data_IF_851032101150
#
_entry.id   IF_851032101150
#
_cell.length_a   1.000
_cell.length_b   1.000
_cell.length_c   1.000
_cell.angle_alpha   90.00
_cell.angle_beta   90.00
_cell.angle_gamma   90.00
#
_symmetry.space_group_name_H-M   'P 1'
#
loop_
_entity.id
_entity.type
_entity.pdbx_description
1 polymer ?
#
# COMPACT_ATOMS: atom_id res chain seq x y z
N UNK A 1 7.61 -2.00 -14.92
CA UNK A 1 8.56 -2.40 -13.85
C UNK A 1 7.57 -3.82 -13.74
N UNK A 2 7.94 -4.87 -13.22
CA UNK A 2 7.40 -6.67 -13.29
C UNK A 2 7.82 -7.17 -12.33
N UNK A 3 7.29 -8.16 -11.35
CA UNK A 3 7.53 -8.99 -10.57
C UNK A 3 9.31 -9.22 -10.64
N UNK A 4 9.83 -9.89 -11.63
CA UNK A 4 10.95 -10.07 -12.17
C UNK A 4 11.76 -9.67 -11.73
N UNK A 5 11.63 -8.52 -12.54
CA UNK A 5 12.54 -7.14 -12.19
C UNK A 5 12.80 -6.64 -10.53
N UNK A 6 12.30 -6.46 -9.67
CA UNK A 6 12.28 -7.25 -8.51
C UNK A 6 12.42 -7.83 -7.64
N UNK A 7 12.26 -9.32 -8.26
CA UNK A 7 13.07 -10.76 -7.78
C UNK A 7 14.72 -10.43 -8.52
N UNK A 8 14.78 -10.22 -9.58
CA UNK A 8 16.51 -9.48 -9.74
C UNK A 8 16.83 -8.92 -8.51
N UNK A 9 16.64 -7.83 -8.33
CA UNK A 9 17.14 -6.69 -7.59
C UNK A 9 17.33 -8.01 -6.36
N UNK A 10 15.91 -8.66 -5.86
CA UNK A 10 16.45 -8.93 -4.45
C UNK A 10 17.35 -10.16 -4.92
N UNK A 11 17.46 -11.20 -5.57
CA UNK A 11 18.72 -11.71 -5.96
C UNK A 11 19.98 -11.31 -6.05
N UNK A 12 20.07 -10.32 -6.25
CA UNK A 12 21.26 -8.85 -6.13
C UNK A 12 21.82 -8.79 -4.75
N UNK A 13 20.83 -8.42 -3.99
CA UNK A 13 20.92 -7.88 -2.81
C UNK A 13 21.17 -9.11 -1.75
N UNK A 14 20.56 -10.44 -2.08
CA UNK A 14 20.55 -11.58 -1.17
C UNK A 14 22.40 -11.55 -1.20
N UNK A 15 22.93 -11.29 -2.27
CA UNK A 15 25.09 -11.75 -2.87
C UNK A 15 25.67 -10.72 -1.72
N UNK A 16 24.65 -9.66 -1.13
CA UNK A 16 25.47 -8.83 -0.45
C UNK A 16 24.92 -8.85 0.59
N UNK A 17 24.83 -9.57 1.37
CA UNK A 17 23.93 -9.46 2.75
C UNK A 17 24.58 -8.30 3.40
N UNK A 18 25.40 -7.47 3.29
CA UNK A 18 26.47 -6.47 4.31
C UNK A 18 25.28 -5.37 3.65
N UNK A 19 25.12 -4.82 2.58
CA UNK A 19 24.46 -4.10 1.98
C UNK A 19 23.05 -4.34 2.43
N UNK A 20 22.24 -2.99 2.67
CA UNK A 20 20.80 -2.86 2.81
C UNK A 20 19.93 -1.88 1.99
N UNK A 21 19.18 -2.79 1.63
CA UNK A 21 18.45 -2.43 0.29
C UNK A 21 16.73 -2.67 1.24
N UNK A 22 16.29 -1.40 1.17
CA UNK A 22 14.67 -0.91 1.49
C UNK A 22 13.81 -0.21 0.70
N UNK A 23 12.51 -0.88 0.87
CA UNK A 23 11.41 -0.15 -0.04
C UNK A 23 11.16 1.08 0.36
N UNK A 24 11.00 2.37 -0.47
CA UNK A 24 10.61 3.62 0.08
C UNK A 24 8.94 4.12 0.50
N UNK A 25 8.37 2.85 1.13
CA UNK A 25 6.67 3.07 1.54
C UNK A 25 7.12 3.92 3.03
N UNK A 26 7.25 5.27 2.81
CA UNK A 26 7.25 6.16 4.23
C UNK A 26 6.13 6.26 5.00
N UNK A 27 4.51 6.10 4.63
CA UNK A 27 3.61 6.08 5.16
C UNK A 27 3.37 5.18 5.91
N UNK A 28 4.10 3.92 6.28
CA UNK A 28 4.28 3.19 7.33
C UNK A 28 4.53 2.94 8.50
N UNK A 29 5.86 4.70 8.30
CA UNK A 29 6.62 4.78 9.86
C UNK A 29 5.45 5.70 10.04
N UNK A 30 4.91 6.33 9.70
CA UNK A 30 3.72 7.76 9.63
C UNK A 30 3.34 7.12 11.56
N UNK A 31 3.14 7.95 12.74
CA UNK A 31 2.22 7.61 14.16
C UNK A 31 1.00 7.04 13.54
N UNK A 32 0.73 7.50 12.95
CA UNK A 32 -0.65 6.97 12.43
C UNK A 32 -1.27 5.93 11.84
N UNK A 33 -0.38 5.12 11.24
CA UNK A 33 -0.20 3.56 10.94
C UNK A 33 0.15 2.73 12.05
N UNK A 34 1.55 2.90 12.80
CA UNK A 34 1.84 2.80 14.00
C UNK A 34 0.21 2.30 15.10
N UNK A 35 -0.20 3.34 15.21
CA UNK A 35 -1.63 3.90 15.93
C UNK A 35 -2.47 2.51 15.67
N UNK A 36 -2.89 2.70 14.36
CA UNK A 36 -3.94 1.51 13.57
C UNK A 36 -3.79 0.38 13.93
N UNK A 37 -2.11 0.11 13.20
CA UNK A 37 -2.07 -1.48 13.84
C UNK A 37 -1.94 -1.83 14.80
N UNK A 38 -1.62 -0.90 15.74
CA UNK A 38 -1.66 -1.38 17.05
C UNK A 38 -3.37 -1.42 17.38
N UNK A 39 -4.03 -0.38 17.22
CA UNK A 39 -5.78 -0.81 17.82
C UNK A 39 -6.37 -2.42 16.80
N UNK A 40 -5.71 -2.67 15.73
CA UNK A 40 -6.29 -3.77 14.98
C UNK A 40 -5.65 -4.87 15.81
N UNK A 41 -4.30 -4.99 16.15
CA UNK A 41 -3.81 -5.92 16.82
C UNK A 41 -4.03 -6.07 18.29
N UNK A 42 -4.66 -5.43 19.49
CA UNK A 42 -5.07 -4.89 20.65
C UNK A 42 -6.78 -5.16 20.58
N UNK A 43 -7.10 -6.15 19.01
CA UNK A 43 -8.66 -5.99 19.13
C UNK A 43 -9.51 -5.18 19.33
N UNK A 44 -9.28 -3.90 19.12
CA UNK A 44 -10.34 -2.50 19.66
C UNK A 44 -10.81 -2.53 18.75
N UNK A 45 -10.91 -3.28 17.78
CA UNK A 45 -12.26 -3.01 16.70
C UNK A 45 -13.16 -4.58 16.39
N UNK A 46 -12.51 -5.64 17.88
CA UNK A 46 -12.64 -7.10 17.42
C UNK A 46 -11.98 -7.47 15.90
N UNK A 47 -12.83 -8.41 15.51
CA UNK A 47 -12.04 -9.53 14.35
C UNK A 47 -12.00 -8.42 13.53
N UNK A 48 -10.72 -8.05 12.56
CA UNK A 48 -10.58 -7.47 11.83
C UNK A 48 -11.24 -8.23 10.27
N UNK A 49 -12.24 -7.51 9.53
CA UNK A 49 -12.59 -7.73 8.19
C UNK A 49 -12.48 -7.84 7.27
N UNK A 50 -12.79 -6.47 6.70
CA UNK A 50 -12.34 -5.41 5.46
C UNK A 50 -11.97 -4.12 5.69
N UNK A 51 -11.10 -3.98 4.64
CA UNK A 51 -10.08 -2.48 4.13
C UNK A 51 -11.03 -1.87 2.44
N UNK A 52 -11.63 -1.00 3.12
CA UNK A 52 -11.38 0.14 1.39
C UNK A 52 -10.97 1.19 1.65
N UNK A 53 -10.26 1.13 0.51
CA UNK A 53 -9.07 2.23 0.27
C UNK A 53 -9.46 3.29 -0.97
N UNK A 54 -9.39 4.27 -0.71
CA UNK A 54 -9.49 5.52 -2.14
C UNK A 54 -8.12 6.05 -2.68
N UNK A 55 -7.37 6.73 -3.39
CA UNK A 55 -7.02 7.56 -3.77
C UNK A 55 -6.82 7.81 -4.78
N UNK A 56 -6.98 9.13 -4.76
CA UNK A 56 -6.99 10.01 -6.18
C UNK A 56 -6.46 10.96 -6.53
N UNK A 57 -5.75 11.69 -7.50
CA UNK A 57 -5.46 12.93 -7.64
C UNK A 57 -5.84 13.21 -9.43
N UNK A 58 -5.58 14.56 -9.79
CA UNK A 58 -5.92 14.94 -11.52
C UNK A 58 -4.24 15.37 -11.66
N UNK A 59 -3.78 14.80 -12.50
CA UNK A 59 -2.68 14.77 -13.93
C UNK A 59 -2.92 14.62 -15.17
N UNK A 60 -2.96 15.25 -16.01
CA UNK A 60 -2.98 14.97 -17.68
C UNK A 60 -2.10 15.66 -18.20
N UNK A 61 -0.74 16.10 -17.39
CA UNK A 61 0.06 16.62 -18.15
C UNK A 61 1.29 15.48 -19.17
N UNK A 62 1.26 15.63 -20.12
CA UNK A 62 1.76 14.48 -21.11
C UNK A 62 3.52 14.82 -20.85
N UNK A 63 4.12 15.81 -20.16
CA UNK A 63 5.10 15.71 -20.10
C UNK A 63 5.61 14.79 -18.83
N UNK A 64 5.00 14.53 -18.13
CA UNK A 64 4.90 13.56 -16.26
C UNK A 64 5.30 12.52 -16.77
N UNK A 65 6.51 11.96 -15.98
CA UNK A 65 6.77 10.62 -16.09
C UNK A 65 5.62 9.13 -15.64
N UNK A 66 4.88 9.94 -14.76
CA UNK A 66 3.75 8.63 -14.55
C UNK A 66 2.32 9.05 -15.96
N UNK A 67 2.39 9.90 -16.72
CA UNK A 67 2.12 9.33 -18.06
C UNK A 67 2.97 8.49 -19.47
N UNK A 68 4.01 7.92 -18.93
CA UNK A 68 5.09 7.43 -19.87
C UNK A 68 4.83 5.91 -19.91
N UNK A 69 3.75 5.36 -20.55
CA UNK A 69 3.50 4.14 -20.40
C UNK A 69 5.08 2.91 -20.55
N UNK A 70 5.75 3.28 -21.50
CA UNK A 70 7.22 3.05 -21.43
C UNK A 70 8.14 2.67 -20.16
N UNK A 71 7.96 3.32 -19.52
CA UNK A 71 8.73 3.68 -18.07
C UNK A 71 8.08 2.69 -17.00
N UNK A 72 6.56 2.55 -17.34
CA UNK A 72 6.24 1.84 -16.31
C UNK A 72 5.32 3.04 -15.44
N UNK A 73 4.76 4.13 -15.99
CA UNK A 73 3.44 5.07 -15.73
C UNK A 73 2.08 4.83 -15.62
N UNK A 74 1.25 5.07 -14.97
CA UNK A 74 0.09 4.44 -14.46
C UNK A 74 -0.07 4.64 -13.29
N UNK A 75 -1.68 4.66 -13.02
CA UNK A 75 -2.27 5.18 -11.73
C UNK A 75 -1.75 3.93 -10.29
N UNK A 76 -2.11 2.52 -11.34
CA UNK A 76 -1.56 1.11 -9.94
C UNK A 76 -0.39 1.11 -9.63
N UNK A 77 0.05 1.82 -10.53
CA UNK A 77 1.82 1.62 -10.19
C UNK A 77 2.79 3.00 -9.00
N UNK A 78 1.94 4.33 -9.45
CA UNK A 78 1.50 4.97 -8.78
C UNK A 78 1.23 5.56 -7.67
N UNK A 79 0.07 4.90 -7.48
CA UNK A 79 -1.15 5.17 -6.34
C UNK A 79 -1.64 4.03 -6.30
N UNK A 80 -1.81 2.99 -6.56
CA UNK A 80 -2.56 1.74 -6.22
C UNK A 80 -1.67 0.95 -5.42
N UNK A 81 -0.05 1.17 -5.65
CA UNK A 81 0.18 0.14 -5.26
C UNK A 81 0.02 0.24 -3.22
N UNK A 82 0.21 1.60 -3.08
CA UNK A 82 -0.13 2.32 -1.53
C UNK A 82 -1.21 1.13 -0.75
N UNK A 83 -2.58 1.19 -1.64
CA UNK A 83 -3.72 0.34 -1.37
C UNK A 83 -3.07 -0.84 -1.62
N UNK A 84 -2.63 -1.47 -2.22
CA UNK A 84 -2.61 -2.75 -2.12
C UNK A 84 -1.02 -2.99 -0.73
N UNK A 85 -0.58 -2.43 -0.92
CA UNK A 85 0.51 -2.42 0.55
C UNK A 85 0.31 -2.36 1.80
N UNK A 86 -1.03 -1.31 1.94
CA UNK A 86 -1.73 -0.71 2.94
C UNK A 86 -2.67 -2.02 3.59
N UNK A 87 -2.76 -2.69 2.97
CA UNK A 87 -4.03 -4.06 2.73
C UNK A 87 -2.91 -5.03 3.63
N UNK A 88 -1.90 -5.50 2.64
CA UNK A 88 -0.82 -6.37 3.24
C UNK A 88 -0.58 -6.24 4.88
N UNK A 89 -0.40 -4.98 5.22
CA UNK A 89 0.63 -4.41 6.45
C UNK A 89 -0.41 -4.75 7.56
N UNK A 90 -1.98 -4.07 6.98
CA UNK A 90 -3.05 -4.07 8.32
C UNK A 90 -3.50 -5.46 8.41
N UNK A 91 -3.49 -6.63 7.62
CA UNK A 91 -3.75 -7.79 8.11
C UNK A 91 -2.79 -8.36 8.52
N UNK A 92 -1.21 -8.18 8.15
CA UNK A 92 -0.68 -8.67 7.83
C UNK A 92 -0.39 -10.48 7.26
N UNK A 93 -0.73 -10.22 6.45
CA UNK A 93 -1.37 -11.68 5.63
C UNK A 93 -0.67 -10.98 4.07
N UNK A 94 -1.09 -12.25 2.96
CA UNK A 94 -0.93 -11.84 1.65
C UNK A 94 -2.27 -12.80 1.20
N UNK A 95 -2.85 -11.86 -0.27
CA UNK A 95 -3.93 -11.92 -0.57
C UNK A 95 -4.23 -13.59 -1.40
N UNK A 96 -4.90 -14.31 -1.12
CA UNK A 96 -4.70 -15.47 -1.94
C UNK A 96 -5.51 -15.36 -3.28
N UNK A 97 -6.47 -14.73 -3.79
CA UNK A 97 -6.47 -14.59 -5.54
C UNK A 97 -7.12 -13.00 -5.04
N UNK A 98 -6.82 -12.38 -6.62
CA UNK A 98 -7.56 -10.66 -6.66
C UNK A 98 -8.90 -10.49 -7.81
N UNK A 99 -9.47 -9.86 -7.92
CA UNK A 99 -9.95 -8.98 -8.84
C UNK A 99 -10.18 -7.55 -9.01
N UNK A 100 -9.50 -7.18 -10.76
CA UNK A 100 -9.40 -6.39 -10.98
C UNK A 100 -10.49 -5.58 -11.91
N UNK A 101 -10.89 -4.49 -12.06
CA UNK A 101 -10.68 -3.34 -13.44
C UNK A 101 -10.05 -2.24 -13.72
N UNK A 102 -9.65 -2.04 -15.02
CA UNK A 102 -8.99 -1.00 -15.00
C UNK A 102 -9.60 -0.15 -16.64
N UNK A 103 -9.12 1.14 -16.35
CA UNK A 103 -9.44 2.14 -17.69
C UNK A 103 -7.84 2.80 -18.14
N UNK A 104 -7.74 2.45 -19.36
CA UNK A 104 -6.68 2.96 -19.77
C UNK A 104 -6.88 4.53 -20.57
N UNK A 105 -6.22 5.45 -20.08
CA UNK A 105 -5.91 6.51 -21.38
C UNK A 105 -5.62 6.37 -22.45
N UNK A 106 -6.86 7.06 -23.47
CA UNK A 106 -6.47 6.64 -24.79
C UNK A 106 -5.30 7.31 -25.37
N UNK A 107 -4.74 8.49 -24.60
CA UNK A 107 -3.57 8.77 -25.27
C UNK A 107 -2.45 8.13 -24.86
N UNK A 108 -2.10 8.85 -23.46
CA UNK A 108 -1.45 8.22 -22.79
C UNK A 108 -0.56 6.45 -22.86
N UNK A 109 -1.95 5.77 -23.25
CA UNK A 109 -1.71 4.49 -23.04
C UNK A 109 -1.33 3.82 -21.13
N UNK A 110 -1.16 5.03 -20.16
CA UNK A 110 -1.30 4.49 -18.85
C UNK A 110 -2.55 3.97 -18.43
N UNK A 111 -2.99 3.23 -17.34
CA UNK A 111 -4.28 3.05 -16.57
C UNK A 111 -4.24 4.78 -15.63
N UNK A 112 -5.68 4.81 -15.63
CA UNK A 112 -6.14 6.19 -15.27
C UNK A 112 -6.93 6.53 -14.15
N UNK A 113 -7.54 4.91 -14.27
CA UNK A 113 -8.73 4.73 -13.30
C UNK A 113 -8.48 2.62 -13.03
N UNK A 114 -8.04 2.80 -11.59
CA UNK A 114 -7.94 1.22 -11.66
C UNK A 114 -8.96 0.86 -10.18
N UNK A 115 -9.47 -0.17 -9.72
CA UNK A 115 -10.29 -0.90 -8.61
C UNK A 115 -10.12 -2.01 -8.87
N UNK A 116 -9.82 -2.36 -7.69
CA UNK A 116 -9.77 -4.35 -7.21
C UNK A 116 -10.26 -4.75 -5.68
N UNK A 117 -10.76 -5.75 -5.87
CA UNK A 117 -10.50 -6.75 -4.37
C UNK A 117 -9.93 -7.69 -4.33
N UNK A 118 -9.17 -7.70 -3.38
CA UNK A 118 -8.29 -8.57 -3.04
C UNK A 118 -8.65 -9.39 -1.75
N UNK A 119 -8.66 -10.69 -1.65
CA UNK A 119 -9.32 -11.33 -1.14
C UNK A 119 -7.99 -12.19 -0.24
N UNK A 120 -8.27 -12.38 0.95
CA UNK A 120 -7.46 -12.84 1.98
C UNK A 120 -8.03 -13.96 2.46
N UNK A 121 -9.30 -14.37 2.06
CA UNK A 121 -9.35 -16.00 2.40
C UNK A 121 -10.96 -14.98 3.53
N UNK A 122 -11.18 -15.40 4.66
CA UNK A 122 -12.07 -14.74 5.54
C UNK A 122 -12.29 -13.23 6.00
N UNK A 123 -11.04 -12.55 5.13
CA UNK A 123 -10.76 -11.17 4.98
C UNK A 123 -10.68 -10.82 3.41
N UNK A 124 -10.86 -9.51 3.64
CA UNK A 124 -11.02 -8.39 1.95
C UNK A 124 -10.21 -6.91 1.89
N UNK A 125 -9.68 -7.12 1.11
CA UNK A 125 -9.64 -5.22 0.67
C UNK A 125 -10.06 -4.96 -0.81
N UNK A 126 -11.00 -3.94 -0.65
CA UNK A 126 -11.34 -3.22 -1.87
C UNK A 126 -9.97 -1.64 -2.01
N UNK A 127 -9.81 -1.80 -3.38
CA UNK A 127 -9.59 -0.25 -3.48
C UNK A 127 -9.69 0.66 -4.97
N UNK A 128 -9.65 1.93 -4.76
CA UNK A 128 -10.19 2.20 -6.04
C UNK A 128 -8.87 3.65 -6.07
N UNK A 129 -7.94 3.63 -7.62
CA UNK A 129 -6.49 4.45 -7.46
C UNK A 129 -7.06 5.16 -8.90
N UNK A 130 -7.20 6.04 -8.78
CA UNK A 130 -7.14 7.33 -10.13
C UNK A 130 -6.23 8.68 -10.30
N UNK A 131 -5.86 8.69 -11.63
CA UNK A 131 -5.13 9.91 -11.85
C UNK A 131 -5.30 10.95 -12.73
N UNK A 132 -6.76 10.71 -12.73
CA UNK A 132 -7.88 11.77 -13.60
C UNK A 132 -9.59 11.85 -13.25
N UNK A 133 -9.03 12.35 -11.66
CA UNK A 133 -10.10 12.47 -10.65
C UNK A 133 -9.79 13.20 -9.58
N UNK A 134 -10.99 13.76 -9.07
CA UNK A 134 -10.65 14.48 -7.90
C UNK A 134 -9.53 14.32 -6.79
N UNK A 135 -8.68 14.97 -6.30
CA UNK A 135 -7.67 15.03 -5.18
C UNK A 135 -8.40 14.03 -4.16
N UNK A 136 -8.47 12.89 -3.49
CA UNK A 136 -9.44 12.55 -2.74
C UNK A 136 -8.36 11.33 -2.16
N UNK A 137 -8.30 11.01 -1.42
CA UNK A 137 -8.03 10.03 -0.42
C UNK A 137 -8.53 9.27 0.94
N UNK A 138 -8.65 8.28 0.95
CA UNK A 138 -9.38 7.68 2.67
C UNK A 138 -8.64 6.36 2.17
N UNK A 139 -9.21 6.09 3.71
CA UNK A 139 -8.95 4.29 4.31
C UNK A 139 -9.99 4.46 5.72
N UNK A 140 -11.05 3.24 5.52
CA UNK A 140 -11.44 2.57 6.13
C UNK A 140 -11.03 1.11 6.60
N UNK A 141 -10.60 0.38 7.80
CA UNK A 141 -10.12 -0.51 8.33
C UNK A 141 -11.50 -0.84 9.15
N UNK A 142 -12.42 -1.91 8.81
CA UNK A 142 -13.40 -2.61 9.73
C UNK A 142 -13.22 -3.40 10.35
N UNK A 143 -13.86 -3.93 11.34
CA UNK A 143 -13.75 -5.09 12.25
C UNK A 143 -15.14 -4.99 12.67
N UNK A 144 -15.42 -6.59 13.65
CA UNK A 144 -16.86 -7.01 13.87
C UNK A 144 -17.29 -5.95 15.39
N UNK A 145 -16.67 -5.23 16.05
CA UNK A 145 -16.67 -3.90 16.79
C UNK A 145 -16.74 -2.90 16.63
N UNK A 146 -16.08 -2.04 15.60
CA UNK A 146 -15.43 -1.06 15.04
C UNK A 146 -14.58 -1.17 14.02
N UNK A 147 -14.14 0.45 13.62
CA UNK A 147 -13.70 0.70 12.50
C UNK A 147 -12.35 1.91 13.17
N UNK A 148 -11.21 2.00 12.23
CA UNK A 148 -10.69 3.11 12.09
C UNK A 148 -10.78 3.74 10.12
N UNK A 149 -10.66 5.28 11.20
CA UNK A 149 -10.69 5.94 9.21
C UNK A 149 -9.72 6.88 9.65
N UNK A 150 -8.88 6.93 8.22
CA UNK A 150 -7.64 7.60 8.30
C UNK A 150 -7.42 8.17 6.84
N UNK A 151 -8.18 10.01 7.11
CA UNK A 151 -8.53 10.51 6.18
C UNK A 151 -7.24 11.05 5.20
N UNK A 152 -5.75 11.29 5.57
CA UNK A 152 -4.89 11.43 4.46
C UNK A 152 -3.45 10.20 5.05
N UNK A 153 -3.97 9.02 4.28
CA UNK A 153 -3.28 7.72 4.30
C UNK A 153 -1.85 7.67 3.69
N UNK A 154 -1.62 8.39 2.91
CA UNK A 154 -0.49 8.37 2.51
C UNK A 154 0.32 9.62 2.14
N UNK A 155 0.22 11.01 2.50
CA UNK A 155 1.09 12.06 1.60
C UNK A 155 0.55 13.04 3.17
N UNK A 156 0.58 12.36 4.32
CA UNK A 156 0.43 13.09 5.49
C UNK A 156 1.33 14.52 5.58
N UNK A 157 1.29 15.59 5.83
CA UNK A 157 1.83 16.82 5.47
C UNK A 157 2.50 17.05 6.62
N UNK A 158 3.98 17.44 6.64
CA UNK A 158 4.98 17.25 7.56
C UNK A 158 4.33 18.46 8.81
N UNK A 159 3.74 19.87 7.98
CA UNK A 159 3.27 20.82 8.70
C UNK A 159 1.86 20.83 9.20
N UNK A 160 0.97 20.17 9.10
CA UNK A 160 -0.27 19.69 9.96
C UNK A 160 -0.52 18.41 10.76
N UNK A 161 -1.31 18.79 11.63
CA UNK A 161 -1.55 17.95 12.28
C UNK A 161 -2.36 16.98 11.86
N UNK A 162 -2.11 15.69 11.81
CA UNK A 162 -2.81 14.72 11.74
C UNK A 162 -4.06 13.69 12.19
N UNK A 163 -4.56 13.00 12.19
CA UNK A 163 -5.71 12.53 13.23
C UNK A 163 -5.96 11.25 12.56
N UNK A 164 -6.73 10.18 13.23
CA UNK A 164 -7.75 9.09 12.97
C UNK A 164 -8.88 9.28 14.03
N UNK A 165 -9.64 8.56 13.18
CA UNK A 165 -11.38 8.03 13.76
C UNK A 165 -11.38 7.25 14.07
N UNK A 166 -11.24 6.16 15.72
CA UNK A 166 -11.44 5.22 15.94
C UNK A 166 -13.17 5.15 16.61
N UNK A 167 -13.87 3.97 16.33
CA UNK A 167 -15.05 3.48 16.49
C UNK A 167 -14.86 2.47 16.88
N UNK A 168 -15.40 2.20 18.00
CA UNK A 168 -15.56 0.69 19.06
C UNK A 168 -17.14 1.20 19.92
N UNK A 169 -17.83 0.06 18.60
CA UNK A 169 -19.26 0.23 19.30
C UNK A 169 -19.92 2.05 19.15
N UNK A 170 -20.76 2.38 19.90
CA UNK A 170 -21.03 3.65 19.40
C UNK A 170 -20.05 4.48 20.44
N UNK A 171 -18.90 4.34 20.14
CA UNK A 171 -17.70 5.26 20.77
C UNK A 171 -17.26 5.70 19.50
N UNK A 172 -16.99 6.81 19.46
CA UNK A 172 -16.43 7.48 18.45
C UNK A 172 -15.14 8.71 19.15
N UNK A 173 -13.62 8.01 18.91
CA UNK A 173 -12.74 9.02 19.44
C UNK A 173 -12.23 9.17 18.24
N UNK A 174 -11.08 10.69 17.99
CA UNK A 174 -10.46 11.26 17.24
C UNK A 174 -8.85 11.23 17.98
N UNK A 175 -8.06 10.82 17.45
CA UNK A 175 -6.73 10.33 17.77
C UNK A 175 -5.83 11.07 17.02
N UNK A 176 -5.13 12.08 17.84
CA UNK A 176 -4.54 13.39 16.83
C UNK A 176 -2.96 13.10 17.40
N UNK A 177 -2.04 13.14 16.31
CA UNK A 177 -1.18 13.10 16.48
C UNK A 177 0.02 14.12 15.64
N UNK A 178 1.10 14.78 16.54
CA UNK A 178 2.09 15.61 16.47
C UNK A 178 2.55 15.42 15.19
N UNK A 179 3.27 16.63 14.89
CA UNK A 179 3.86 17.21 13.80
C UNK A 179 4.46 16.27 13.33
N UNK A 180 4.96 15.15 12.15
CA UNK A 180 6.29 14.69 12.05
C UNK A 180 6.42 14.67 10.08
N UNK A 181 7.81 14.26 9.94
CA UNK A 181 7.48 14.13 8.55
C UNK A 181 8.59 12.38 8.76
N UNK A 182 7.16 12.09 7.82
CA UNK A 182 7.18 10.30 7.16
C UNK A 182 8.65 10.16 6.61
N UNK A 183 9.01 11.15 5.65
CA UNK A 183 10.20 10.96 4.97
C UNK A 183 11.60 10.90 6.20
N UNK A 184 11.34 11.50 6.41
CA UNK A 184 12.47 12.06 8.20
C UNK A 184 12.83 10.86 8.96
N UNK A 185 11.32 9.64 8.87
CA UNK A 185 11.38 8.91 9.96
C UNK A 185 12.14 7.68 9.12
N UNK A 186 11.46 7.75 7.72
CA UNK A 186 11.87 6.58 7.20
C UNK A 186 13.59 6.78 6.74
N UNK A 187 13.96 7.78 6.95
CA UNK A 187 15.34 8.09 6.92
C UNK A 187 16.26 8.24 8.19
N UNK A 188 15.77 8.00 9.20
CA UNK A 188 16.21 7.80 10.45
C UNK A 188 16.07 6.23 10.56
N UNK A 189 15.14 5.42 10.71
CA UNK A 189 15.00 4.30 10.81
C UNK A 189 16.33 2.76 9.47
N UNK A 190 16.25 3.54 8.57
CA UNK A 190 17.23 2.98 7.66
C UNK A 190 18.66 3.33 7.87
N UNK A 191 18.94 4.14 8.12
CA UNK A 191 20.41 4.30 8.70
C UNK A 191 20.40 4.42 10.01
N UNK A 192 19.29 3.85 10.82
CA UNK A 192 19.34 3.44 12.24
C UNK A 192 19.75 1.55 12.10
N UNK A 193 19.22 1.11 10.84
CA UNK A 193 19.32 -0.23 10.70
C UNK A 193 20.75 -0.40 10.08
N UNK A 194 21.33 0.30 9.36
CA UNK A 194 23.01 0.48 8.69
C UNK A 194 23.52 0.33 10.16
N UNK A 195 23.89 1.31 10.58
CA UNK A 195 25.00 2.17 12.08
C UNK A 195 24.62 0.66 13.15
N UNK A 196 23.13 0.11 13.20
CA UNK A 196 22.82 -0.94 14.39
C UNK A 196 23.23 -2.08 13.71
N UNK A 197 23.61 -2.34 12.65
CA UNK A 197 23.16 -3.67 11.83
C UNK A 197 22.02 -4.47 12.20
N UNK A 198 21.00 -4.13 12.22
CA UNK A 198 19.86 -4.63 12.41
C UNK A 198 19.19 -4.72 11.24
N UNK A 199 17.43 -5.64 11.07
CA UNK A 199 16.43 -5.61 10.31
C UNK A 199 16.49 -4.33 9.77
N UNK A 200 16.04 -4.10 8.18
CA UNK A 200 15.51 -2.74 7.71
C UNK A 200 13.65 -3.13 8.19
N UNK A 201 12.96 -1.77 8.31
CA UNK A 201 11.46 -2.15 8.74
C UNK A 201 10.68 -2.68 7.36
N UNK A 202 11.24 -1.67 5.71
CA UNK A 202 10.73 -2.40 4.73
C UNK A 202 11.34 -3.52 4.09
N UNK A 203 11.41 -4.74 3.81
CA UNK A 203 12.84 -4.99 2.70
C UNK A 203 12.08 -5.51 2.00
N UNK A 204 13.30 -5.90 0.86
CA UNK A 204 12.79 -5.85 -0.70
C UNK A 204 12.01 -7.34 -1.21
N UNK A 205 11.93 -8.12 -0.22
CA UNK A 205 11.17 -9.34 0.04
C UNK A 205 9.36 -8.85 -0.03
N UNK A 206 9.39 -7.56 0.50
CA UNK A 206 7.89 -7.32 0.62
C UNK A 206 7.55 -6.33 -0.47
N UNK A 207 8.59 -6.05 -1.05
CA UNK A 207 8.45 -5.08 -2.73
C UNK A 207 8.31 -6.07 -3.47
N UNK A 208 8.53 -7.61 -3.73
CA UNK A 208 8.64 -8.45 -4.37
C UNK A 208 6.80 -8.61 -4.19
N UNK A 209 6.54 -9.05 -3.21
CA UNK A 209 5.62 -9.53 -3.26
C UNK A 209 4.23 -8.42 -3.40
N UNK A 210 4.64 -7.41 -3.05
CA UNK A 210 3.64 -6.02 -3.64
C UNK A 210 3.39 -6.36 -5.23
N UNK A 211 5.06 -6.41 -6.15
CA UNK A 211 4.75 -6.44 -7.34
C UNK A 211 3.78 -7.69 -7.81
N UNK A 212 3.91 -9.01 -7.16
CA UNK A 212 3.40 -9.95 -7.25
C UNK A 212 1.75 -9.55 -7.31
N UNK A 213 1.31 -9.10 -6.39
CA UNK A 213 -0.42 -8.35 -6.60
C UNK A 213 -0.82 -7.32 -7.26
N UNK A 214 0.50 -6.70 -7.73
CA UNK A 214 0.09 -5.32 -8.87
C UNK A 214 -0.08 -6.43 -10.25
N UNK A 215 1.30 -7.25 -10.56
CA UNK A 215 0.79 -8.29 -11.53
C UNK A 215 -0.30 -8.63 -11.57
N UNK A 216 -0.91 -9.59 -10.44
CA UNK A 216 -1.66 -10.19 -10.87
C UNK A 216 -3.57 -9.33 -10.92
N UNK A 217 -3.48 -8.05 -10.34
CA UNK A 217 -4.20 -6.90 -10.68
C UNK A 217 -4.57 -6.92 -11.94
N UNK A 218 -3.21 -6.52 -12.66
CA UNK A 218 -3.16 -6.05 -13.85
C UNK A 218 -4.11 -7.39 -15.18
N UNK A 219 -3.18 -8.49 -14.28
CA UNK A 219 -3.99 -9.88 -15.37
C UNK A 219 -5.03 -10.26 -15.21
N UNK A 220 -5.54 -10.29 -13.93
CA UNK A 220 -7.09 -9.97 -13.55
C UNK A 220 -8.13 -8.63 -14.47
N UNK A 221 -7.39 -7.50 -14.98
CA UNK A 221 -8.44 -6.77 -15.24
C UNK A 221 -8.23 -7.30 -16.86
N UNK A 222 -6.90 -7.89 -17.78
CA UNK A 222 -6.91 -8.18 -18.72
C UNK A 222 -7.68 -9.08 -19.45
N UNK A 223 -7.75 -10.43 -18.35
CA UNK A 223 -8.28 -11.37 -18.33
C UNK A 223 -9.86 -11.45 -18.29
N UNK A 224 -10.61 -10.52 -17.25
CA UNK A 224 -11.48 -10.42 -16.91
C UNK A 224 -11.94 -11.34 -15.63
N UNK A 225 -11.20 -12.23 -15.13
CA UNK A 225 -11.63 -13.42 -14.53
C UNK A 225 -10.79 -12.92 -13.12
N UNK A 226 -11.19 -13.73 -11.99
CA UNK A 226 -10.02 -13.94 -10.81
C UNK A 226 -8.79 -13.98 -11.37
N UNK A 227 -7.66 -13.90 -10.59
CA UNK A 227 -5.98 -14.20 -10.93
C UNK A 227 -6.12 -14.48 -9.03
N UNK A 228 -5.63 -16.14 -9.06
CA UNK A 228 -4.82 -16.61 -7.80
C UNK A 228 -3.27 -16.19 -7.80
N UNK A 229 -3.09 -15.90 -6.52
CA UNK A 229 -1.66 -15.80 -6.31
C UNK A 229 -1.09 -17.43 -5.53
N UNK A 230 0.01 -17.83 -6.31
CA UNK A 230 0.72 -18.28 -5.61
C UNK A 230 1.03 -18.76 -4.46
N UNK A 231 1.44 -19.58 -3.72
CA UNK A 231 1.56 -19.53 -2.32
C UNK A 231 2.95 -18.76 -2.66
N UNK A 232 3.60 -17.80 -1.43
CA UNK A 232 5.09 -17.21 -1.81
C UNK A 232 5.65 -18.57 -1.54
N UNK A 233 7.30 -18.40 -2.27
CA UNK A 233 8.02 -19.95 -1.49
C UNK A 233 7.94 -19.32 -0.36
N UNK A 234 8.28 -20.67 0.57
CA UNK A 234 8.37 -20.90 1.83
C UNK A 234 10.09 -20.15 2.66
N UNK A 235 9.37 -19.40 3.66
CA UNK A 235 10.78 -18.97 4.00
C UNK A 235 11.93 -19.89 4.17
N UNK A 236 13.06 -19.96 3.58
CA UNK A 236 14.14 -20.83 4.03
C UNK A 236 14.73 -20.72 5.46
#
# INVERSE_FOLDING_TARGET
LQTAEAEDLLAAAKKHPHLKVMEAFMYRHHPQWRKAQQLVNEGKIGDLRTINSFFSYYNADPGNIRNMAEIGGGGLMDIGCYCISLARFIFNSEPQRVSGKMEYDPEFKTDRLCSGLLDFGDQSSTFTCATQLTPYQRVNIFGTEGRIEIEIPFNAPPDQPCRIWHQQYDKLEEINFELCDQYTIQGDLFSQAILNKTEIPTPLVDSVKNMRVLDAVINSAESDRWVTLSPAIPPD
#
